data_IF_239524079724
#
_entry.id   IF_239524079724
#
_cell.length_a   1.000
_cell.length_b   1.000
_cell.length_c   1.000
_cell.angle_alpha   90.00
_cell.angle_beta   90.00
_cell.angle_gamma   90.00
#
_symmetry.space_group_name_H-M   'P 1'
#
loop_
_entity.id
_entity.type
_entity.pdbx_description
1 polymer ?
#
# COMPACT_ATOMS: atom_id res chain seq x y z
N UNK A 1 -10.04 -41.65 -21.69
CA UNK A 1 -10.33 -41.17 -23.17
C UNK A 1 -9.29 -41.67 -23.97
N UNK A 2 -9.32 -42.78 -24.48
CA UNK A 2 -8.50 -43.39 -25.57
C UNK A 2 -7.45 -42.23 -26.65
N UNK A 3 -6.43 -42.96 -27.25
CA UNK A 3 -5.98 -42.25 -28.43
C UNK A 3 -6.37 -42.42 -29.64
N UNK A 4 -6.82 -41.60 -30.18
CA UNK A 4 -7.51 -41.88 -31.83
C UNK A 4 -6.47 -41.13 -33.20
N UNK A 5 -6.50 -42.38 -34.15
CA UNK A 5 -5.35 -41.74 -35.09
C UNK A 5 -6.34 -41.06 -35.83
N UNK A 6 -5.42 -39.84 -36.23
CA UNK A 6 -6.22 -38.54 -37.21
C UNK A 6 -5.26 -38.68 -38.58
N UNK A 7 -3.94 -39.33 -38.21
CA UNK A 7 -2.97 -39.74 -39.70
C UNK A 7 -2.12 -40.82 -39.66
N UNK A 8 -1.52 -40.81 -40.49
CA UNK A 8 -0.45 -41.73 -40.55
C UNK A 8 0.86 -41.57 -39.24
N UNK A 9 0.77 -40.22 -38.79
CA UNK A 9 1.80 -40.03 -37.61
C UNK A 9 1.30 -39.54 -36.52
N UNK A 10 -0.04 -39.28 -36.35
CA UNK A 10 -1.08 -37.96 -35.77
C UNK A 10 -1.79 -38.83 -34.76
N UNK A 11 -1.96 -38.69 -33.60
CA UNK A 11 -2.64 -39.56 -33.03
C UNK A 11 -3.53 -38.15 -31.35
N UNK A 12 -4.51 -37.73 -31.66
CA UNK A 12 -4.99 -37.07 -30.81
C UNK A 12 -6.40 -37.80 -29.42
N UNK A 13 -6.26 -37.09 -28.09
CA UNK A 13 -7.38 -37.32 -27.56
C UNK A 13 -7.78 -36.87 -26.68
N UNK A 14 -8.59 -36.64 -26.38
CA UNK A 14 -9.50 -35.36 -25.40
C UNK A 14 -9.01 -35.43 -24.20
N UNK A 15 -8.69 -34.31 -23.18
CA UNK A 15 -8.21 -34.15 -21.86
C UNK A 15 -8.80 -34.66 -21.18
N UNK A 16 -8.33 -35.76 -20.26
CA UNK A 16 -9.39 -36.68 -19.32
C UNK A 16 -9.64 -35.38 -18.25
N UNK A 17 -10.22 -35.85 -17.20
CA UNK A 17 -10.79 -34.78 -15.96
C UNK A 17 -9.69 -34.69 -15.22
N UNK A 18 -8.66 -34.70 -14.95
CA UNK A 18 -7.93 -34.91 -13.66
C UNK A 18 -6.86 -33.76 -14.99
N UNK A 19 -6.62 -34.06 -16.13
CA UNK A 19 -5.64 -32.93 -16.78
C UNK A 19 -6.64 -31.56 -17.03
N UNK A 20 -8.09 -31.81 -17.59
CA UNK A 20 -8.45 -30.59 -17.13
C UNK A 20 -8.58 -30.00 -15.84
N UNK A 21 -8.42 -30.70 -14.93
CA UNK A 21 -8.34 -30.21 -13.65
C UNK A 21 -7.38 -29.34 -13.49
N UNK A 22 -6.12 -29.58 -13.60
CA UNK A 22 -4.38 -29.39 -13.55
C UNK A 22 -4.70 -28.30 -14.24
N UNK A 23 -5.22 -28.53 -15.90
CA UNK A 23 -4.94 -27.21 -16.86
C UNK A 23 -6.16 -26.05 -16.26
N UNK A 24 -7.42 -26.30 -15.06
CA UNK A 24 -8.23 -24.71 -15.32
C UNK A 24 -7.58 -24.61 -13.90
N UNK A 25 -6.56 -25.13 -13.01
CA UNK A 25 -5.72 -25.05 -12.04
C UNK A 25 -4.35 -23.98 -11.94
N UNK A 26 -4.01 -24.08 -13.82
CA UNK A 26 -2.80 -24.02 -14.33
C UNK A 26 -3.04 -22.53 -15.37
N UNK A 27 -4.34 -22.56 -15.48
CA UNK A 27 -4.81 -21.53 -16.76
C UNK A 27 -5.03 -20.15 -15.63
N UNK A 28 -4.51 -19.19 -16.17
CA UNK A 28 -3.75 -17.88 -15.81
C UNK A 28 -5.06 -17.35 -16.29
N UNK A 29 -5.82 -15.98 -15.79
CA UNK A 29 -7.00 -15.63 -15.83
C UNK A 29 -6.65 -15.06 -17.44
N UNK A 30 -7.49 -15.03 -18.44
CA UNK A 30 -7.04 -15.17 -19.98
C UNK A 30 -7.36 -13.27 -19.72
N UNK A 31 -6.55 -12.53 -20.49
CA UNK A 31 -5.88 -11.36 -20.93
C UNK A 31 -7.68 -10.43 -21.00
N UNK A 32 -8.03 -10.84 -21.45
CA UNK A 32 -9.55 -10.82 -22.30
C UNK A 32 -10.28 -10.72 -20.85
N UNK A 33 -10.62 -11.77 -20.20
CA UNK A 33 -11.13 -11.71 -19.08
C UNK A 33 -10.50 -10.50 -17.99
N UNK A 34 -9.32 -10.62 -17.90
CA UNK A 34 -8.74 -9.31 -16.94
C UNK A 34 -9.22 -8.05 -17.46
N UNK A 35 -9.22 -8.21 -18.54
CA UNK A 35 -9.26 -6.66 -18.87
C UNK A 35 -11.10 -6.00 -18.94
N UNK A 36 -12.08 -7.01 -18.84
CA UNK A 36 -13.36 -6.71 -18.96
C UNK A 36 -13.38 -6.83 -17.35
N UNK A 37 -12.93 -7.80 -16.58
CA UNK A 37 -12.91 -7.21 -15.19
C UNK A 37 -12.75 -5.47 -14.73
N UNK A 38 -11.46 -5.33 -15.48
CA UNK A 38 -11.25 -3.61 -15.03
C UNK A 38 -12.23 -3.09 -15.47
N UNK A 39 -12.91 -2.90 -16.65
CA UNK A 39 -14.17 -2.36 -16.81
C UNK A 39 -15.63 -2.34 -15.76
N UNK A 40 -15.27 -3.65 -15.10
CA UNK A 40 -16.56 -4.07 -14.69
C UNK A 40 -15.98 -3.45 -13.24
N UNK A 41 -14.42 -3.19 -12.63
CA UNK A 41 -14.35 -2.60 -11.51
C UNK A 41 -14.63 -1.41 -11.80
N UNK A 42 -14.24 -0.05 -12.74
CA UNK A 42 -14.80 1.08 -13.13
C UNK A 42 -16.12 1.04 -12.84
N UNK A 43 -16.73 0.55 -13.46
CA UNK A 43 -18.71 0.65 -13.43
C UNK A 43 -18.93 0.14 -11.85
N UNK A 44 -18.31 -0.39 -10.89
CA UNK A 44 -18.59 -0.78 -9.60
C UNK A 44 -17.95 0.74 -8.95
N UNK A 45 -16.80 1.26 -9.28
CA UNK A 45 -16.10 1.98 -8.39
C UNK A 45 -15.67 3.33 -9.38
N UNK A 46 -16.55 4.29 -10.23
CA UNK A 46 -16.10 5.03 -10.96
C UNK A 46 -15.04 6.17 -11.12
N UNK A 47 -14.44 6.53 -9.61
CA UNK A 47 -13.50 7.18 -8.90
C UNK A 47 -12.13 6.92 -9.14
N UNK A 48 -12.03 5.19 -9.94
CA UNK A 48 -11.10 5.04 -10.52
C UNK A 48 -10.33 5.67 -11.63
N UNK A 49 -11.42 6.35 -12.57
CA UNK A 49 -11.76 6.92 -13.48
C UNK A 49 -11.35 8.57 -13.69
N UNK A 50 -12.01 8.83 -12.95
CA UNK A 50 -11.66 10.34 -12.28
C UNK A 50 -10.15 11.16 -12.69
N UNK A 51 -10.20 12.06 -13.16
CA UNK A 51 -9.21 13.06 -13.90
C UNK A 51 -8.94 14.58 -12.71
N UNK A 52 -7.66 14.77 -12.39
CA UNK A 52 -7.26 16.16 -11.87
C UNK A 52 -8.08 16.86 -13.39
N UNK A 53 -8.74 18.24 -12.75
CA UNK A 53 -8.72 19.36 -14.20
C UNK A 53 -7.46 19.92 -13.73
N UNK A 54 -6.93 20.81 -15.04
CA UNK A 54 -5.53 21.34 -15.24
C UNK A 54 -4.92 22.58 -13.99
N UNK A 55 -5.80 22.91 -13.24
CA UNK A 55 -5.49 23.66 -11.98
C UNK A 55 -5.18 22.88 -10.94
N UNK A 56 -5.37 21.25 -10.81
CA UNK A 56 -5.35 20.35 -9.80
C UNK A 56 -6.16 20.72 -8.67
N UNK A 57 -7.23 21.48 -8.92
CA UNK A 57 -8.32 22.26 -8.09
C UNK A 57 -9.41 20.85 -7.97
N UNK A 58 -9.59 20.40 -8.45
CA UNK A 58 -10.93 19.20 -8.89
C UNK A 58 -11.15 17.76 -9.88
N UNK A 59 -11.88 17.20 -9.08
CA UNK A 59 -11.05 15.39 -9.26
C UNK A 59 -12.83 15.29 -9.97
N UNK A 60 -12.47 15.09 -11.83
CA UNK A 60 -13.57 14.97 -12.93
C UNK A 60 -13.78 13.88 -12.77
N UNK A 61 -15.13 13.05 -12.74
CA UNK A 61 -15.33 11.78 -13.83
C UNK A 61 -16.27 12.22 -14.64
N UNK A 62 -15.56 11.27 -15.85
CA UNK A 62 -16.67 11.84 -16.95
C UNK A 62 -17.52 9.95 -17.57
N UNK A 63 -18.75 10.31 -17.98
CA UNK A 63 -19.13 8.73 -18.02
C UNK A 63 -18.62 8.64 -19.62
N UNK A 64 -17.79 7.61 -19.54
CA UNK A 64 -17.42 7.40 -21.66
C UNK A 64 -18.46 6.88 -22.51
N UNK A 65 -18.36 7.71 -23.38
CA UNK A 65 -18.74 6.68 -24.69
C UNK A 65 -18.14 5.45 -24.83
N UNK A 66 -18.40 4.14 -25.35
CA UNK A 66 -17.74 2.84 -25.59
C UNK A 66 -16.63 3.07 -26.35
N UNK A 67 -15.79 4.06 -27.32
CA UNK A 67 -14.55 4.08 -27.50
C UNK A 67 -13.80 5.04 -26.72
N UNK A 68 -14.33 6.09 -25.67
CA UNK A 68 -13.79 6.35 -24.71
C UNK A 68 -13.48 5.22 -23.76
N UNK A 69 -14.37 4.18 -23.20
CA UNK A 69 -13.79 3.47 -22.59
C UNK A 69 -13.06 2.33 -23.03
N UNK A 70 -12.71 2.23 -23.76
CA UNK A 70 -11.43 1.33 -24.74
C UNK A 70 -10.09 2.25 -24.58
N UNK A 71 -10.36 3.52 -24.83
CA UNK A 71 -9.40 4.53 -25.03
C UNK A 71 -8.68 4.47 -23.34
N UNK A 72 -9.13 5.00 -22.43
CA UNK A 72 -9.06 5.02 -20.64
C UNK A 72 -8.50 3.57 -20.28
N UNK A 73 -9.01 1.94 -21.24
CA UNK A 73 -8.29 0.73 -20.71
C UNK A 73 -7.07 0.76 -21.25
N UNK A 74 -7.08 1.10 -22.54
CA UNK A 74 -5.94 1.41 -23.33
C UNK A 74 -4.88 1.65 -22.09
N UNK A 75 -4.87 2.71 -21.63
CA UNK A 75 -4.25 3.75 -21.21
C UNK A 75 -3.69 3.28 -19.58
N UNK A 76 -4.49 2.43 -19.32
CA UNK A 76 -4.77 2.16 -17.71
C UNK A 76 -4.50 0.33 -17.66
N UNK A 77 -4.55 -0.07 -18.53
CA UNK A 77 -4.40 -1.71 -18.57
C UNK A 77 -2.92 -1.88 -19.09
N UNK A 78 -2.30 -2.46 -18.63
CA UNK A 78 -1.11 -3.44 -19.21
C UNK A 78 -1.06 -4.73 -19.07
N UNK A 79 -0.38 -5.51 -20.03
CA UNK A 79 -0.02 -6.80 -19.84
C UNK A 79 1.46 -6.57 -19.56
N UNK A 80 1.93 -7.47 -19.10
CA UNK A 80 3.84 -7.62 -19.05
C UNK A 80 3.80 -8.77 -18.43
N UNK A 81 4.94 -9.28 -19.70
CA UNK A 81 5.29 -10.60 -19.68
C UNK A 81 6.73 -10.85 -19.31
N UNK A 82 7.76 -10.17 -18.90
CA UNK A 82 9.33 -10.27 -18.63
C UNK A 82 9.60 -9.99 -17.58
N UNK A 83 8.27 -9.03 -16.68
CA UNK A 83 8.98 -8.25 -15.05
C UNK A 83 7.69 -9.26 -14.57
N UNK A 84 8.62 -9.40 -12.92
CA UNK A 84 7.37 -9.43 -11.78
C UNK A 84 6.84 -8.20 -11.19
N UNK A 85 5.79 -8.16 -10.40
CA UNK A 85 5.55 -7.02 -9.64
C UNK A 85 6.10 -6.29 -8.95
N UNK A 86 7.08 -6.97 -8.08
CA UNK A 86 8.03 -6.18 -7.47
C UNK A 86 9.21 -5.44 -8.30
N UNK A 87 9.67 -6.32 -9.51
CA UNK A 87 10.40 -5.76 -10.42
C UNK A 87 9.81 -3.89 -10.67
N UNK A 88 8.66 -3.91 -11.64
CA UNK A 88 7.53 -2.82 -12.16
C UNK A 88 7.65 -1.80 -10.53
N UNK A 89 7.59 -2.19 -9.58
CA UNK A 89 7.09 -1.21 -8.36
C UNK A 89 8.51 -0.38 -8.40
N UNK A 90 9.94 -1.20 -8.39
CA UNK A 90 10.87 -0.06 -8.60
C UNK A 90 11.27 0.63 -9.73
N UNK A 91 10.84 0.19 -10.80
CA UNK A 91 11.33 0.99 -11.93
C UNK A 91 9.79 1.66 -12.83
N UNK A 92 8.90 1.74 -12.02
CA UNK A 92 7.88 2.39 -12.76
C UNK A 92 8.02 3.88 -12.15
N UNK A 93 7.53 5.14 -12.92
CA UNK A 93 7.28 6.37 -12.73
C UNK A 93 6.41 6.80 -12.52
N UNK A 94 6.38 7.57 -10.94
CA UNK A 94 4.75 8.34 -10.70
C UNK A 94 3.78 8.37 -12.05
N UNK A 95 2.50 8.40 -11.40
CA UNK A 95 1.28 8.68 -12.13
C UNK A 95 0.00 9.31 -11.35
N UNK A 96 -0.17 10.10 -12.31
CA UNK A 96 -1.26 10.79 -11.61
C UNK A 96 -3.03 9.88 -11.91
N UNK A 97 -2.41 8.69 -12.32
CA UNK A 97 -4.13 8.02 -13.07
C UNK A 97 -3.93 6.85 -12.08
N UNK A 98 -5.01 5.93 -12.52
CA UNK A 98 -4.91 4.25 -11.82
C UNK A 98 -4.86 3.37 -12.87
N UNK A 99 -3.66 2.52 -12.55
CA UNK A 99 -3.55 1.37 -13.39
C UNK A 99 -3.05 0.16 -12.85
N UNK A 100 -3.25 -0.51 -13.95
CA UNK A 100 -3.84 -2.35 -13.39
C UNK A 100 -2.34 -2.86 -14.64
N UNK A 101 -1.21 -3.57 -14.08
CA UNK A 101 -0.29 -4.29 -14.37
C UNK A 101 -0.60 -5.75 -14.36
N UNK A 102 -1.03 -6.66 -15.54
CA UNK A 102 -1.35 -7.99 -15.34
C UNK A 102 -0.27 -8.44 -15.88
N UNK A 103 0.53 -9.91 -14.93
CA UNK A 103 2.00 -10.25 -15.32
C UNK A 103 1.75 -12.12 -15.23
N UNK A 104 1.01 -12.31 -16.53
CA UNK A 104 0.38 -13.53 -16.95
C UNK A 104 1.49 -14.92 -16.58
N UNK A 105 3.05 -14.42 -16.80
CA UNK A 105 3.63 -15.36 -16.54
C UNK A 105 3.87 -15.83 -14.99
N UNK A 106 3.80 -15.14 -13.75
CA UNK A 106 3.80 -15.20 -12.91
C UNK A 106 2.34 -15.24 -12.13
N UNK A 107 0.94 -14.96 -12.55
CA UNK A 107 0.30 -14.82 -12.05
C UNK A 107 -0.04 -13.44 -11.30
N UNK A 108 0.45 -12.83 -11.38
CA UNK A 108 0.42 -11.37 -10.63
C UNK A 108 -0.06 -10.04 -11.17
N UNK A 109 -0.97 -9.20 -10.32
CA UNK A 109 -1.75 -8.45 -10.50
C UNK A 109 -0.86 -7.37 -9.83
N UNK A 110 -0.75 -5.99 -10.31
CA UNK A 110 0.03 -4.82 -9.88
C UNK A 110 -1.06 -3.64 -10.14
N UNK A 111 -1.68 -3.39 -8.81
CA UNK A 111 -2.76 -2.19 -8.82
C UNK A 111 -1.40 -0.89 -8.58
N UNK A 112 -1.37 0.13 -9.30
CA UNK A 112 -0.78 1.49 -9.03
C UNK A 112 -1.74 2.85 -9.51
N UNK A 113 -1.45 3.50 -8.24
CA UNK A 113 -2.08 4.69 -8.37
C UNK A 113 -1.45 5.49 -7.58
N UNK A 114 -1.50 6.73 -7.53
CA UNK A 114 -1.36 8.18 -6.61
C UNK A 114 -1.89 7.73 -5.15
N UNK A 115 -1.11 7.86 -4.06
CA UNK A 115 -1.49 7.85 -2.67
C UNK A 115 -2.97 8.75 -2.34
N UNK A 116 -2.73 10.06 -2.81
CA UNK A 116 -4.05 10.83 -2.78
C UNK A 116 -5.20 10.67 -3.44
N UNK A 117 -5.10 9.99 -3.90
CA UNK A 117 -6.72 8.59 -4.58
C UNK A 117 -7.17 8.14 -3.14
N UNK A 118 -6.45 6.99 -2.78
CA UNK A 118 -6.84 5.53 -2.36
C UNK A 118 -6.09 5.84 -1.41
N UNK A 119 -6.77 5.11 0.23
CA UNK A 119 -5.70 4.42 1.48
C UNK A 119 -5.46 3.31 1.35
N UNK A 120 -5.10 2.67 2.46
CA UNK A 120 -5.03 1.04 2.22
C UNK A 120 -6.06 0.43 2.10
N UNK A 121 -6.88 1.07 2.75
CA UNK A 121 -8.25 -0.05 3.07
C UNK A 121 -9.15 0.25 1.83
N UNK A 122 -8.92 1.36 0.70
CA UNK A 122 -9.77 1.21 0.14
C UNK A 122 -8.88 0.70 -1.67
N UNK A 123 -8.04 0.54 -0.94
CA UNK A 123 -6.74 -0.37 -1.93
C UNK A 123 -7.53 -1.81 -1.76
N UNK A 124 -7.57 -2.34 -0.79
CA UNK A 124 -8.23 -3.57 -0.67
C UNK A 124 -9.25 -4.11 -1.12
N UNK A 125 -10.17 -3.11 -0.83
CA UNK A 125 -11.31 -3.07 -1.14
C UNK A 125 -11.21 -3.29 -2.53
N UNK A 126 -10.92 -2.82 -3.60
CA UNK A 126 -11.09 -2.47 -4.38
C UNK A 126 -10.48 -3.95 -5.57
N UNK A 127 -9.14 -4.44 -4.88
CA UNK A 127 -8.46 -5.48 -5.28
C UNK A 127 -9.88 -6.53 -4.74
N UNK A 128 -9.81 -6.37 -3.84
CA UNK A 128 -11.06 -7.94 -3.39
C UNK A 128 -12.42 -8.25 -4.64
N UNK A 129 -13.17 -6.48 -4.85
CA UNK A 129 -13.87 -6.69 -5.62
C UNK A 129 -13.67 -7.09 -7.05
N UNK A 130 -12.37 -6.33 -7.46
CA UNK A 130 -12.04 -7.04 -8.88
C UNK A 130 -11.42 -8.99 -8.76
N UNK A 131 -10.93 -9.32 -7.50
CA UNK A 131 -10.66 -10.78 -7.86
C UNK A 131 -12.33 -11.86 -7.73
N UNK A 132 -12.91 -10.85 -7.05
CA UNK A 132 -14.16 -10.98 -7.05
C UNK A 132 -14.79 -11.45 -8.52
N UNK A 133 -15.15 -10.11 -9.07
CA UNK A 133 -15.57 -10.12 -10.99
C UNK A 133 -14.80 -11.28 -11.41
N UNK A 134 -13.17 -11.32 -11.50
CA UNK A 134 -12.99 -12.10 -12.17
C UNK A 134 -13.35 -14.12 -12.22
N UNK A 135 -13.73 -14.01 -10.40
CA UNK A 135 -14.27 -15.50 -10.45
C UNK A 135 -15.92 -15.99 -11.00
N UNK A 136 -16.35 -14.70 -10.91
CA UNK A 136 -17.79 -14.70 -11.08
C UNK A 136 -17.95 -15.04 -12.40
N UNK A 137 -16.95 -14.66 -13.17
CA UNK A 137 -16.60 -14.40 -14.54
C UNK A 137 -16.92 -12.43 -15.18
N UNK A 138 -16.41 -12.24 -16.17
CA UNK A 138 -16.60 -10.90 -16.12
C UNK A 138 -17.33 -10.70 -17.58
N UNK A 139 -18.56 -9.49 -16.96
CA UNK A 139 -19.89 -9.43 -18.07
C UNK A 139 -19.14 -8.20 -19.15
N UNK A 140 -19.74 -8.51 -20.56
CA UNK A 140 -19.45 -7.15 -20.88
C UNK A 140 -19.75 -5.93 -20.25
N UNK A 141 -19.18 -5.27 -20.41
CA UNK A 141 -19.71 -3.66 -19.40
C UNK A 141 -19.93 -2.64 -20.53
N UNK A 142 -21.46 -2.28 -20.46
CA UNK A 142 -21.22 -0.92 -20.62
C UNK A 142 -21.81 -0.05 -19.71
N UNK A 143 -21.23 1.50 -19.89
CA UNK A 143 -21.49 2.37 -18.97
C UNK A 143 -22.48 3.45 -19.41
N UNK A 144 -23.55 3.52 -18.84
CA UNK A 144 -24.66 4.40 -19.10
C UNK A 144 -25.17 5.63 -18.32
N UNK A 145 -23.60 5.83 -17.32
CA UNK A 145 -24.29 6.68 -16.08
C UNK A 145 -24.68 7.07 -14.82
N UNK A 146 -25.23 5.36 -14.93
CA UNK A 146 -25.57 4.80 -13.55
C UNK A 146 -24.21 4.59 -12.05
N UNK A 147 -23.60 4.74 -13.17
CA UNK A 147 -22.06 4.33 -12.04
C UNK A 147 -21.58 5.55 -11.50
N UNK A 148 -22.10 7.16 -12.00
CA UNK A 148 -22.23 8.43 -11.01
C UNK A 148 -22.60 8.28 -9.75
N UNK A 149 -23.64 7.65 -9.94
CA UNK A 149 -24.53 7.25 -8.14
C UNK A 149 -23.42 6.68 -7.35
N UNK A 150 -22.82 5.84 -7.91
CA UNK A 150 -21.69 5.08 -6.84
C UNK A 150 -20.00 5.91 -6.56
N UNK A 151 -19.79 7.10 -7.25
CA UNK A 151 -18.68 8.48 -6.48
C UNK A 151 -19.17 7.97 -5.35
N UNK A 152 -18.17 8.04 -4.48
CA UNK A 152 -17.95 8.13 -3.00
C UNK A 152 -17.69 9.82 -2.95
N UNK A 153 -18.49 10.23 -2.08
CA UNK A 153 -18.42 11.79 -1.25
C UNK A 153 -16.76 12.03 -1.34
N UNK A 154 -16.71 13.53 -1.08
CA UNK A 154 -15.73 13.76 -0.76
C UNK A 154 -15.09 13.41 1.00
N UNK A 155 -13.95 13.24 1.54
CA UNK A 155 -13.79 12.70 2.77
C UNK A 155 -14.39 13.99 3.83
N UNK A 156 -14.43 15.39 3.34
CA UNK A 156 -14.97 16.30 4.09
C UNK A 156 -16.16 16.38 4.34
N UNK A 157 -17.61 15.97 3.17
CA UNK A 157 -18.73 15.46 3.74
C UNK A 157 -18.65 14.34 4.17
N UNK A 158 -18.49 12.89 4.09
CA UNK A 158 -18.45 11.86 4.43
C UNK A 158 -18.08 12.15 6.25
N UNK A 159 -17.20 13.05 6.63
CA UNK A 159 -16.34 12.71 7.27
C UNK A 159 -17.16 14.29 8.80
N UNK A 160 -18.31 14.85 7.78
CA UNK A 160 -19.03 15.97 8.24
C UNK A 160 -18.23 17.28 9.16
N UNK A 161 -17.35 17.67 8.02
CA UNK A 161 -16.04 18.38 8.01
C UNK A 161 -16.68 19.62 8.03
N UNK A 162 -16.85 20.54 9.58
CA UNK A 162 -17.57 22.44 8.49
C UNK A 162 -16.60 22.92 8.04
N UNK A 163 -17.45 23.86 6.66
CA UNK A 163 -17.30 24.48 5.64
C UNK A 163 -16.34 25.74 6.70
N UNK A 164 -16.41 26.28 7.38
CA UNK A 164 -16.12 27.22 8.40
C UNK A 164 -15.09 26.99 9.48
N UNK A 165 -13.89 27.52 9.42
CA UNK A 165 -13.31 27.20 10.45
C UNK A 165 -13.35 27.94 11.55
N UNK A 166 -13.58 27.33 12.74
CA UNK A 166 -14.32 28.48 14.24
C UNK A 166 -13.33 28.72 15.26
N UNK A 167 -12.73 29.34 15.94
CA UNK A 167 -11.66 29.75 16.85
C UNK A 167 -11.78 28.27 17.59
N UNK A 168 -12.18 27.61 18.06
CA UNK A 168 -11.94 26.22 18.95
C UNK A 168 -11.42 24.80 17.53
N UNK A 169 -11.65 25.21 16.50
CA UNK A 169 -11.16 24.22 15.38
C UNK A 169 -9.44 24.51 15.13
N UNK A 170 -9.46 25.80 14.89
CA UNK A 170 -8.13 26.77 15.09
C UNK A 170 -7.14 26.28 15.71
N UNK A 171 -7.31 26.41 17.19
CA UNK A 171 -6.80 26.07 18.66
C UNK A 171 -6.75 24.94 19.02
N UNK A 172 -7.50 23.69 18.39
CA UNK A 172 -7.36 22.42 18.18
C UNK A 172 -6.24 21.89 17.16
N UNK A 173 -6.41 22.44 16.03
CA UNK A 173 -5.41 22.25 14.96
C UNK A 173 -4.13 22.36 15.51
N UNK A 174 -4.03 23.90 16.03
CA UNK A 174 -2.81 24.36 17.18
C UNK A 174 -2.16 23.14 17.73
N UNK A 175 -3.00 22.70 18.87
CA UNK A 175 -2.68 21.79 19.75
C UNK A 175 -2.05 20.68 19.09
N UNK A 176 -2.35 20.33 18.20
CA UNK A 176 -2.26 19.11 17.37
C UNK A 176 -0.66 19.59 16.95
N UNK A 177 -0.01 20.73 16.07
CA UNK A 177 0.48 20.65 15.84
C UNK A 177 2.11 21.22 16.53
N UNK A 178 1.64 21.67 18.11
CA UNK A 178 2.34 22.75 18.60
C UNK A 178 3.29 21.22 19.33
N UNK A 179 2.75 19.76 19.61
CA UNK A 179 3.50 18.72 19.56
C UNK A 179 4.58 18.40 18.41
N UNK A 180 4.43 18.79 17.02
CA UNK A 180 5.55 19.02 16.15
C UNK A 180 6.73 20.10 16.18
N UNK A 181 5.82 21.13 16.89
CA UNK A 181 6.58 22.50 16.72
C UNK A 181 7.69 22.82 18.02
N UNK A 182 7.41 21.49 19.01
CA UNK A 182 8.24 21.72 20.18
C UNK A 182 9.17 21.49 20.42
N UNK A 183 9.61 20.57 19.19
CA UNK A 183 10.28 19.58 18.91
C UNK A 183 10.45 18.02 19.35
N UNK A 184 9.91 17.20 18.65
CA UNK A 184 9.97 15.77 19.16
C UNK A 184 11.70 15.35 19.05
N UNK A 185 12.20 14.53 19.66
CA UNK A 185 13.45 14.14 19.98
C UNK A 185 13.87 13.13 18.66
N UNK A 186 14.50 13.55 17.40
CA UNK A 186 15.28 13.29 16.39
C UNK A 186 15.58 11.95 16.70
N UNK A 187 15.22 11.08 15.71
CA UNK A 187 15.78 9.42 15.65
C UNK A 187 16.86 9.88 14.35
N UNK A 188 18.09 9.42 14.92
CA UNK A 188 19.12 9.31 13.98
C UNK A 188 19.33 7.83 13.82
N UNK A 189 18.80 7.58 12.50
CA UNK A 189 19.12 6.22 11.78
C UNK A 189 20.70 6.68 10.94
N UNK A 190 21.79 5.76 11.04
CA UNK A 190 22.60 5.76 10.62
C UNK A 190 21.94 5.62 9.09
N UNK A 191 22.68 6.80 8.07
CA UNK A 191 22.67 6.94 6.88
C UNK A 191 23.77 6.75 6.11
N UNK A 192 24.30 7.15 4.53
CA UNK A 192 25.16 7.15 3.97
C UNK A 192 25.21 8.52 3.59
N UNK A 193 26.57 9.02 3.18
CA UNK A 193 26.54 10.58 3.14
C UNK A 193 26.22 10.21 1.49
N UNK A 194 24.94 10.77 1.08
CA UNK A 194 24.56 11.43 0.16
C UNK A 194 24.03 12.47 0.26
N UNK A 195 24.17 13.09 -0.87
CA UNK A 195 23.80 14.72 -1.26
C UNK A 195 22.29 14.76 -1.78
N UNK A 196 21.84 13.65 -2.53
CA UNK A 196 20.86 13.45 -3.17
C UNK A 196 20.29 12.12 -2.91
N UNK A 197 18.50 12.31 -2.84
CA UNK A 197 17.95 10.73 -2.66
C UNK A 197 18.20 9.57 -3.13
N UNK A 198 18.50 8.26 -2.98
CA UNK A 198 18.40 7.81 -4.36
C UNK A 198 17.34 7.06 -4.51
N UNK A 199 16.78 5.75 -5.62
CA UNK A 199 15.85 5.10 -5.47
C UNK A 199 15.14 4.57 -4.42
N UNK A 200 13.82 4.69 -4.16
CA UNK A 200 13.03 3.76 -3.36
C UNK A 200 13.28 2.52 -3.57
N UNK A 201 13.44 1.55 -2.46
CA UNK A 201 13.82 0.28 -2.48
C UNK A 201 12.52 -0.88 -1.15
N UNK A 202 12.28 -1.55 -1.26
CA UNK A 202 11.40 -2.40 -0.68
C UNK A 202 12.49 -3.55 0.03
N UNK A 203 12.53 -3.83 1.54
CA UNK A 203 12.81 -4.96 1.93
C UNK A 203 11.45 -5.66 2.68
N UNK A 204 11.25 -6.91 2.56
CA UNK A 204 10.55 -7.90 2.91
C UNK A 204 10.86 -8.57 3.29
N UNK A 205 10.69 -8.79 4.86
CA UNK A 205 10.95 -10.49 6.15
C UNK A 205 9.63 -10.84 5.70
N UNK A 206 9.49 -12.14 5.79
CA UNK A 206 8.21 -12.73 6.34
C UNK A 206 8.61 -13.65 7.27
N UNK A 207 7.34 -13.84 8.40
CA UNK A 207 7.62 -14.91 9.46
C UNK A 207 6.90 -16.10 8.98
N UNK A 208 7.08 -17.12 9.45
CA UNK A 208 6.54 -18.32 8.89
C UNK A 208 5.27 -18.39 9.75
N UNK A 209 4.41 -19.07 9.40
CA UNK A 209 2.73 -19.91 9.58
C UNK A 209 3.02 -20.27 11.15
N UNK A 210 3.69 -20.91 11.63
CA UNK A 210 3.86 -21.26 12.79
C UNK A 210 4.30 -20.23 13.93
N UNK A 211 5.67 -19.33 13.46
CA UNK A 211 5.80 -18.10 14.51
C UNK A 211 5.04 -17.07 14.50
N UNK A 212 4.35 -17.14 13.65
CA UNK A 212 3.11 -16.08 13.32
C UNK A 212 2.01 -16.38 14.06
N UNK A 213 1.79 -17.90 14.20
CA UNK A 213 0.50 -18.08 15.29
C UNK A 213 1.02 -18.49 16.40
N UNK A 214 2.72 -18.43 16.64
CA UNK A 214 3.20 -18.37 18.15
C UNK A 214 3.05 -16.76 18.86
N UNK A 215 3.25 -15.64 17.64
CA UNK A 215 3.35 -14.37 18.17
C UNK A 215 1.70 -13.97 18.62
N UNK A 216 1.09 -14.16 17.97
CA UNK A 216 -0.59 -13.86 18.07
C UNK A 216 -0.93 -14.83 19.21
N UNK A 217 -0.74 -15.70 19.41
CA UNK A 217 -1.26 -16.35 21.04
C UNK A 217 -0.22 -15.40 22.19
N UNK A 218 1.14 -15.26 21.87
CA UNK A 218 1.66 -14.68 23.27
C UNK A 218 0.91 -13.28 23.42
N UNK A 219 0.85 -12.35 22.29
CA UNK A 219 -0.49 -11.15 22.17
C UNK A 219 -1.53 -11.35 23.04
N UNK A 220 -2.17 -12.34 22.52
CA UNK A 220 -3.77 -12.73 23.06
C UNK A 220 -3.36 -13.00 24.69
N UNK A 221 -2.12 -14.53 25.54
CA UNK A 221 -1.97 -14.07 26.53
C UNK A 221 -1.72 -13.00 27.33
N UNK A 222 -1.34 -11.73 26.52
CA UNK A 222 -1.17 -10.78 26.90
C UNK A 222 -2.34 -9.33 27.49
N UNK A 223 -2.91 -9.90 26.58
CA UNK A 223 -3.91 -8.83 26.25
C UNK A 223 -3.26 -7.67 25.53
N UNK A 224 -2.37 -7.86 24.67
CA UNK A 224 -1.85 -6.77 23.89
C UNK A 224 -2.49 -7.80 21.65
N UNK A 225 -2.31 -6.12 21.35
CA UNK A 225 -2.74 -6.39 19.79
C UNK A 225 -1.02 -6.93 19.17
N UNK A 226 -1.43 -7.58 18.03
CA UNK A 226 0.67 -7.94 17.09
C UNK A 226 0.75 -6.18 16.79
N UNK A 227 -0.17 -5.30 16.32
CA UNK A 227 0.59 -3.88 16.22
C UNK A 227 1.41 -3.32 17.52
N UNK A 228 0.52 -3.38 18.55
CA UNK A 228 1.26 -2.95 19.91
C UNK A 228 2.75 -3.52 20.26
N UNK A 229 2.29 -5.09 19.86
CA UNK A 229 4.05 -5.60 20.24
C UNK A 229 5.07 -5.71 19.04
N UNK A 230 4.98 -5.71 17.79
CA UNK A 230 5.37 -4.89 16.37
C UNK A 230 5.89 -3.45 16.72
N UNK A 231 5.10 -2.59 17.18
CA UNK A 231 5.88 -1.48 17.88
C UNK A 231 6.50 -1.57 18.80
N UNK A 232 6.42 -2.04 20.03
CA UNK A 232 7.02 -2.32 21.30
C UNK A 232 8.60 -2.61 20.72
N UNK A 233 8.81 -3.68 19.57
CA UNK A 233 9.47 -4.37 19.12
C UNK A 233 10.61 -3.19 18.26
N UNK A 234 10.28 -2.33 17.25
CA UNK A 234 10.59 -1.19 16.79
C UNK A 234 11.40 -0.42 17.68
N UNK A 235 10.90 -0.31 18.72
CA UNK A 235 11.50 0.62 20.33
C UNK A 235 12.37 -0.43 20.49
N UNK A 236 12.37 -1.55 20.82
CA UNK A 236 13.54 -2.52 21.51
C UNK A 236 14.79 -2.63 20.93
N UNK A 237 14.59 -2.90 19.43
CA UNK A 237 15.79 -3.66 18.30
C UNK A 237 16.58 -1.87 18.15
N UNK A 238 16.31 -0.82 18.84
CA UNK A 238 17.01 0.50 18.83
C UNK A 238 18.42 0.46 20.11
N UNK A 239 18.45 -0.31 20.54
CA UNK A 239 19.23 -0.63 21.73
C UNK A 239 20.68 -1.90 21.18
N UNK A 240 20.43 -2.27 20.10
CA UNK A 240 21.31 -3.01 19.40
C UNK A 240 21.90 -1.91 17.85
N UNK A 241 21.61 -0.69 18.58
CA UNK A 241 21.88 0.42 17.43
C UNK A 241 23.27 0.64 18.33
N UNK A 242 24.87 0.76 17.62
CA UNK A 242 25.79 1.79 17.71
C UNK A 242 25.80 3.06 18.55
N UNK A 243 26.48 3.13 19.96
CA UNK A 243 26.65 4.35 20.64
C UNK A 243 26.57 5.46 18.73
N UNK A 244 25.68 6.92 18.92
CA UNK A 244 24.73 7.43 19.98
C UNK A 244 23.21 7.06 20.59
N UNK A 245 22.86 6.04 19.51
CA UNK A 245 21.47 5.77 19.17
C UNK A 245 21.10 4.65 20.79
N UNK A 246 21.84 4.50 21.00
CA UNK A 246 21.48 3.52 22.13
C UNK A 246 21.55 4.25 23.94
N UNK A 247 20.83 5.67 23.50
CA UNK A 247 21.00 6.60 25.06
C UNK A 247 19.77 7.04 25.97
N UNK A 248 19.48 7.77 26.27
CA UNK A 248 18.31 8.02 27.19
C UNK A 248 17.42 9.00 26.24
N UNK A 249 17.67 8.87 25.26
CA UNK A 249 16.69 10.43 24.56
C UNK A 249 15.82 9.04 23.81
N UNK A 250 15.88 7.94 23.82
CA UNK A 250 15.26 6.39 23.43
C UNK A 250 14.07 6.34 24.23
N UNK A 251 14.01 6.84 25.14
CA UNK A 251 13.02 6.64 26.12
C UNK A 251 11.67 8.09 25.96
N UNK A 252 12.18 9.20 25.57
CA UNK A 252 11.44 10.55 25.39
C UNK A 252 10.71 10.01 24.23
N UNK A 253 10.76 9.42 23.27
CA UNK A 253 10.03 9.26 22.01
C UNK A 253 8.68 8.21 22.59
N UNK A 254 8.62 7.39 23.52
CA UNK A 254 7.16 7.33 23.39
C UNK A 254 6.38 8.16 24.32
N UNK A 255 6.73 8.77 24.30
CA UNK A 255 5.81 9.83 25.05
C UNK A 255 5.14 11.27 23.45
N UNK A 256 5.98 10.88 22.52
CA UNK A 256 5.38 12.05 21.07
C UNK A 256 4.12 11.26 20.20
N UNK A 257 4.28 9.94 20.76
CA UNK A 257 3.64 8.93 19.69
C UNK A 257 2.22 8.59 20.53
N UNK A 258 2.25 9.20 21.82
CA UNK A 258 1.18 8.70 22.93
C UNK A 258 -0.34 9.83 22.46
N UNK A 259 -0.84 9.16 21.46
CA UNK A 259 -2.63 9.87 21.64
C UNK A 259 -2.87 9.91 23.08
N UNK A 260 -3.22 10.72 23.51
CA UNK A 260 -3.75 10.64 24.71
C UNK A 260 -5.32 10.57 25.03
N UNK A 261 -5.06 8.53 24.70
CA UNK A 261 -6.16 8.41 25.20
C UNK A 261 -7.04 7.60 26.77
N UNK A 262 -6.39 8.61 27.38
CA UNK A 262 -6.83 9.39 29.23
C UNK A 262 -7.87 10.25 28.95
N UNK A 263 -7.62 10.94 28.11
CA UNK A 263 -8.15 11.61 28.01
C UNK A 263 -9.89 11.81 27.64
N UNK A 264 -11.15 12.07 28.28
CA UNK A 264 -12.24 11.58 28.10
C UNK A 264 -13.49 11.75 26.69
N UNK A 265 -12.64 12.09 25.56
CA UNK A 265 -12.84 12.66 24.21
C UNK A 265 -11.67 12.41 23.64
N UNK A 266 -11.20 11.76 22.97
CA UNK A 266 -9.87 11.50 21.60
C UNK A 266 -10.67 12.71 20.93
N UNK A 267 -10.26 13.34 20.83
CA UNK A 267 -10.54 14.89 20.11
C UNK A 267 -10.36 14.22 18.47
N UNK A 268 -11.90 14.10 18.19
CA UNK A 268 -12.00 13.92 16.48
C UNK A 268 -11.06 14.13 15.48
N UNK A 269 -9.66 13.53 15.08
CA UNK A 269 -9.09 14.67 14.29
C UNK A 269 -9.77 15.11 13.29
N UNK A 270 -10.89 13.96 12.64
CA UNK A 270 -11.49 15.18 11.15
C UNK A 270 -12.27 16.04 11.35
N UNK A 271 -12.46 15.89 12.98
CA UNK A 271 -13.75 17.79 13.13
C UNK A 271 -12.57 19.16 12.75
N UNK A 272 -11.44 18.83 12.65
CA UNK A 272 -10.20 20.22 12.50
C UNK A 272 -9.54 19.76 11.67
N UNK A 273 -9.78 18.96 10.84
CA UNK A 273 -8.37 18.02 9.79
C UNK A 273 -7.86 18.66 8.51
N UNK A 274 -9.02 20.03 8.29
CA UNK A 274 -8.88 20.88 7.24
C UNK A 274 -8.08 22.01 7.19
N UNK A 275 -8.04 22.32 8.77
CA UNK A 275 -7.16 23.23 9.13
C UNK A 275 -6.00 23.24 9.66
N UNK A 276 -6.15 21.78 10.32
CA UNK A 276 -4.73 20.92 10.39
C UNK A 276 -3.69 20.77 9.18
N UNK A 277 -4.58 20.64 8.48
CA UNK A 277 -3.86 20.18 6.94
C UNK A 277 -3.20 21.19 6.35
N UNK A 278 -4.41 22.31 6.35
CA UNK A 278 -4.13 23.87 5.90
C UNK A 278 -2.86 24.47 6.56
N UNK A 279 -2.65 24.32 8.03
CA UNK A 279 -1.71 24.93 8.63
C UNK A 279 -0.14 23.48 8.36
N UNK A 280 -0.04 22.83 8.23
CA UNK A 280 0.71 21.82 8.14
C UNK A 280 1.53 22.07 6.47
N UNK A 281 0.78 22.11 5.53
CA UNK A 281 0.93 22.97 4.43
C UNK A 281 1.96 23.74 4.31
N UNK A 282 0.99 24.85 4.63
CA UNK A 282 1.71 26.09 4.98
C UNK A 282 3.16 26.18 5.51
N UNK A 283 3.36 25.44 7.01
CA UNK A 283 4.63 25.00 7.17
C UNK A 283 5.68 24.33 6.67
N UNK A 284 4.84 22.91 5.81
CA UNK A 284 5.86 22.42 4.57
C UNK A 284 6.28 23.28 3.21
N UNK A 285 5.29 24.25 3.08
CA UNK A 285 5.41 25.23 1.77
C UNK A 285 6.60 26.16 2.09
N UNK A 286 6.73 26.63 3.26
CA UNK A 286 7.74 27.64 3.51
C UNK A 286 9.03 27.48 3.37
N UNK A 287 9.77 28.03 2.20
CA UNK A 287 10.94 27.59 1.64
C UNK A 287 11.95 27.75 2.65
N UNK A 288 12.75 26.87 3.26
CA UNK A 288 13.68 27.36 3.95
C UNK A 288 15.23 27.98 3.70
N UNK A 289 15.34 29.23 4.07
CA UNK A 289 16.44 30.46 4.39
C UNK A 289 17.78 30.12 3.27
N UNK A 290 17.81 28.27 3.19
CA UNK A 290 19.54 27.76 2.32
C UNK A 290 18.36 26.51 2.58
N UNK A 291 18.00 25.96 1.83
CA UNK A 291 17.59 24.29 1.04
C UNK A 291 18.56 23.66 1.13
N UNK A 292 20.21 23.46 1.46
CA UNK A 292 21.13 22.68 1.31
C UNK A 292 21.71 22.90 2.80
N UNK A 293 21.42 23.71 3.37
CA UNK A 293 21.62 23.52 5.41
C UNK A 293 20.72 23.51 5.86
N UNK A 294 19.58 23.44 5.37
CA UNK A 294 18.04 23.19 6.03
C UNK A 294 18.37 21.84 6.43
N UNK A 295 18.02 21.68 8.05
CA UNK A 295 17.72 20.31 8.44
C UNK A 295 16.65 19.65 7.28
N UNK A 296 16.67 18.57 7.33
CA UNK A 296 15.56 17.68 6.71
C UNK A 296 14.27 18.37 7.40
N UNK A 297 13.25 18.70 6.83
CA UNK A 297 12.45 19.41 7.84
C UNK A 297 11.98 18.61 9.40
N UNK A 298 12.57 18.78 10.27
CA UNK A 298 12.27 18.07 11.50
C UNK A 298 10.54 16.96 11.79
N UNK A 299 9.71 17.69 11.42
CA UNK A 299 8.42 16.96 11.10
C UNK A 299 7.84 16.90 10.43
N UNK A 300 7.75 15.01 10.00
CA UNK A 300 7.42 14.29 9.01
C UNK A 300 8.23 13.90 7.92
N UNK A 301 9.19 13.53 7.83
CA UNK A 301 9.90 12.71 6.94
C UNK A 301 10.62 11.03 7.78
N UNK A 302 9.92 10.46 7.38
CA UNK A 302 9.95 8.84 7.24
C UNK A 302 10.58 8.44 6.60
N UNK A 303 11.41 9.07 5.73
CA UNK A 303 11.78 8.03 4.74
C UNK A 303 13.23 8.05 5.27
N UNK A 304 13.38 6.95 5.89
CA UNK A 304 14.79 5.91 6.06
C UNK A 304 15.39 5.49 5.00
N UNK A 305 16.03 5.40 4.03
CA UNK A 305 16.75 5.07 3.37
C UNK A 305 17.88 3.64 4.53
N UNK A 306 16.46 2.04 4.04
CA UNK A 306 17.82 1.06 4.05
C UNK A 306 18.26 0.71 3.54
N UNK A 307 19.75 0.22 3.73
CA UNK A 307 21.62 -0.14 3.33
C UNK A 307 20.68 -1.41 2.65
N UNK A 308 21.74 -1.66 1.36
CA UNK A 308 22.37 -2.90 0.98
C UNK A 308 23.41 -3.54 1.93
N UNK A 309 23.09 -2.97 3.32
CA UNK A 309 24.18 -3.40 4.41
C UNK A 309 23.82 -4.90 5.12
N UNK A 310 22.96 -5.39 4.50
CA UNK A 310 23.06 -6.72 4.57
C UNK A 310 23.62 -7.47 3.30
N UNK A 311 24.22 -8.32 3.30
CA UNK A 311 24.69 -8.48 2.10
C UNK A 311 23.68 -9.66 1.96
N UNK A 312 23.51 -10.37 0.67
CA UNK A 312 22.73 -11.35 0.00
C UNK A 312 23.56 -12.65 0.97
N UNK A 313 24.29 -12.76 1.75
CA UNK A 313 24.23 -14.19 2.96
C UNK A 313 22.59 -14.81 3.17
N UNK A 314 22.98 -16.19 2.50
CA UNK A 314 22.87 -17.24 2.48
C UNK A 314 21.59 -17.57 4.28
N UNK A 315 20.99 -16.92 4.31
CA UNK A 315 20.47 -17.07 6.07
C UNK A 315 21.74 -18.09 7.07
N UNK A 316 22.42 -17.39 7.55
CA UNK A 316 22.90 -17.95 8.66
C UNK A 316 21.81 -17.03 9.89
N UNK A 317 21.58 -18.13 10.51
CA UNK A 317 20.34 -18.17 11.79
C UNK A 317 20.47 -16.84 12.61
N UNK A 318 20.35 -15.85 12.75
CA UNK A 318 19.83 -14.86 13.86
C UNK A 318 19.19 -16.12 14.82
N UNK A 319 19.60 -16.04 15.82
CA UNK A 319 19.04 -16.84 16.90
C UNK A 319 18.43 -15.44 17.74
N UNK A 320 17.29 -15.56 17.87
CA UNK A 320 16.45 -14.35 18.49
C UNK A 320 16.65 -14.59 19.96
N UNK A 321 17.68 -15.42 20.86
CA UNK A 321 17.75 -15.76 21.45
C UNK A 321 16.34 -16.14 22.62
N UNK A 322 15.12 -16.64 21.31
CA UNK A 322 14.20 -17.36 22.38
C UNK A 322 14.42 -18.89 22.47
N UNK A 323 14.53 -19.70 23.93
CA UNK A 323 14.19 -20.76 23.74
C UNK A 323 13.77 -21.87 23.39
N UNK A 324 14.11 -22.29 22.11
CA UNK A 324 13.43 -23.46 21.74
C UNK A 324 12.84 -23.55 20.81
N UNK A 325 12.97 -22.29 19.12
CA UNK A 325 12.75 -21.81 17.96
C UNK A 325 13.46 -22.44 16.79
N UNK A 326 14.22 -23.77 16.93
CA UNK A 326 14.64 -24.28 15.31
C UNK A 326 13.77 -23.75 14.13
N UNK A 327 13.72 -22.78 13.75
CA UNK A 327 13.40 -22.55 12.22
C UNK A 327 13.67 -23.93 11.31
N UNK A 328 12.90 -24.46 10.86
CA UNK A 328 13.00 -25.61 9.65
C UNK A 328 13.27 -24.81 8.22
N UNK A 329 13.55 -25.70 7.17
CA UNK A 329 13.27 -25.26 6.02
C UNK A 329 11.83 -25.15 4.95
N UNK A 330 12.05 -23.86 4.46
CA UNK A 330 10.97 -23.30 3.86
C UNK A 330 10.01 -23.98 2.62
N UNK A 331 9.20 -24.28 2.92
CA UNK A 331 8.03 -25.23 1.91
C UNK A 331 7.54 -24.25 0.97
N UNK A 332 7.92 -23.66 0.18
CA UNK A 332 6.84 -22.74 -0.83
C UNK A 332 5.53 -23.32 -1.06
N UNK A 333 4.26 -22.53 -0.44
CA UNK A 333 2.93 -22.49 -1.11
C UNK A 333 2.73 -21.69 -1.66
N UNK A 334 2.75 -22.03 -3.30
CA UNK A 334 2.69 -20.81 -3.71
C UNK A 334 0.56 -21.63 -3.99
N UNK A 335 -0.18 -19.70 -3.99
CA UNK A 335 -1.63 -20.25 -4.31
C UNK A 335 -1.69 -19.70 -5.61
#
# INVERSE_FOLDING_TARGET
MPWQPVSTNRYDRAFDSLEKFYRGIAEVAPVKEVRQAWKALRRQYPQIAAVEDEPGTRLTDTVPSPEELEAWVHDTFFVEVGNSATHLYQTLSPSSLFYLYYLPRSCELLFRTPHWRVDGIGLMYLQATFLRILADGPAETQLDGSEAARLAPSLDKAALVPPEVTPALSEAADAELEVLLKGLPGVSIATQRRILPGTTRRLQCGASRQTTKRIIAACKARRLTVMTAGEFNLFDLRKYLSAPYNGPDAAAFARGYKRDLSREEPRNIFTFLAEYVRKILGLLGAAPSDPLQAPAHPGLSSVGAVNDYLPPTTHQRVDLGWPGAACGPLERVVL
#
